data_IF_695341072563
#
_entry.id   IF_695341072563
#
_cell.length_a   1.000
_cell.length_b   1.000
_cell.length_c   1.000
_cell.angle_alpha   90.00
_cell.angle_beta   90.00
_cell.angle_gamma   90.00
#
_symmetry.space_group_name_H-M   'P 1'
#
loop_
_entity.id
_entity.type
_entity.pdbx_description
1 polymer ?
#
# COMPACT_ATOMS: atom_id res chain seq x y z
N UNK A 1 15.69 9.31 34.71
CA UNK A 1 15.94 8.89 33.42
C UNK A 1 14.46 8.67 32.73
N UNK A 2 13.66 9.21 32.71
CA UNK A 2 12.45 9.02 31.42
C UNK A 2 13.10 8.79 30.25
N UNK A 3 12.89 7.47 29.52
CA UNK A 3 13.69 7.65 27.91
C UNK A 3 11.93 8.23 27.88
N UNK A 4 11.75 9.62 27.28
CA UNK A 4 10.99 10.24 26.28
C UNK A 4 10.61 8.56 25.16
N UNK A 5 9.63 7.84 24.99
CA UNK A 5 9.56 6.97 24.01
C UNK A 5 9.31 7.52 22.62
N UNK A 6 10.20 7.58 21.67
CA UNK A 6 10.28 7.86 20.54
C UNK A 6 9.15 7.58 20.06
N UNK A 7 8.04 8.42 19.55
CA UNK A 7 6.69 7.98 19.23
C UNK A 7 7.00 8.19 17.54
N UNK A 8 7.15 6.80 16.83
CA UNK A 8 7.40 6.48 15.53
C UNK A 8 6.37 6.06 14.76
N UNK A 9 6.28 6.60 13.37
CA UNK A 9 5.48 6.51 12.51
C UNK A 9 5.42 4.61 12.38
N UNK A 10 3.91 3.78 12.41
CA UNK A 10 4.50 2.53 12.38
C UNK A 10 3.25 2.28 11.14
N UNK A 11 3.73 1.01 10.24
CA UNK A 11 3.50 0.89 8.98
C UNK A 11 3.28 -0.88 9.77
N UNK A 12 2.03 -1.23 9.30
CA UNK A 12 1.63 -2.60 9.53
C UNK A 12 0.57 -3.41 8.21
N UNK A 13 1.38 -4.17 8.02
CA UNK A 13 0.75 -4.96 6.44
C UNK A 13 -0.47 -5.88 6.82
N UNK A 14 -1.56 -5.52 6.55
CA UNK A 14 -2.84 -6.33 6.25
C UNK A 14 -2.68 -7.97 5.03
N UNK A 15 -2.77 -7.19 4.04
CA UNK A 15 -2.47 -7.67 2.89
C UNK A 15 -1.24 -7.58 1.88
N UNK A 16 -0.85 -8.35 1.06
CA UNK A 16 0.30 -8.33 0.82
C UNK A 16 0.64 -8.84 -0.60
N UNK A 17 -0.59 -9.80 -1.00
CA UNK A 17 -0.88 -10.75 -2.25
C UNK A 17 -1.64 -9.64 -2.90
N UNK A 18 -0.93 -9.72 -4.82
CA UNK A 18 -1.82 -9.16 -5.40
C UNK A 18 -2.81 -9.99 -6.61
N UNK A 19 -3.29 -8.81 -7.33
CA UNK A 19 -4.19 -9.23 -8.19
C UNK A 19 -5.70 -10.18 -7.77
N UNK A 20 -5.44 -11.49 -6.70
CA UNK A 20 -6.32 -11.97 -6.53
C UNK A 20 -6.18 -12.49 -4.85
N UNK A 21 -6.95 -13.05 -4.05
CA UNK A 21 -6.63 -13.41 -2.81
C UNK A 21 -6.37 -14.87 -3.25
N UNK A 22 -5.29 -15.69 -2.38
CA UNK A 22 -4.72 -17.14 -2.28
C UNK A 22 -5.21 -17.44 -0.97
N UNK A 23 -5.60 -19.10 -1.21
CA UNK A 23 -5.51 -19.74 0.06
C UNK A 23 -4.63 -21.08 -0.17
N UNK A 24 -3.59 -21.08 0.09
CA UNK A 24 -3.13 -22.32 -0.01
C UNK A 24 -2.05 -22.72 1.29
N UNK A 25 -1.89 -23.52 1.81
CA UNK A 25 -0.68 -24.37 2.45
C UNK A 25 0.85 -23.44 2.49
N UNK A 26 1.25 -22.79 0.86
CA UNK A 26 2.50 -22.56 0.36
C UNK A 26 2.67 -20.94 0.40
N UNK A 27 1.80 -19.99 1.08
CA UNK A 27 1.47 -18.86 1.32
C UNK A 27 1.17 -18.27 2.49
N UNK A 28 1.24 -19.26 3.61
CA UNK A 28 1.37 -19.05 5.19
C UNK A 28 1.92 -17.85 5.89
N UNK A 29 3.21 -17.96 5.17
CA UNK A 29 4.31 -16.78 5.48
C UNK A 29 4.16 -15.45 5.08
N UNK A 30 3.85 -15.24 3.83
CA UNK A 30 3.39 -13.85 3.47
C UNK A 30 2.19 -13.29 3.52
N UNK A 31 1.14 -14.54 3.60
CA UNK A 31 -0.33 -14.14 3.10
C UNK A 31 -0.18 -14.31 2.44
N UNK A 32 -1.97 -14.80 2.20
CA UNK A 32 -2.94 -14.84 0.38
C UNK A 32 -4.02 -13.89 0.70
N UNK A 33 -4.03 -12.77 1.61
CA UNK A 33 -4.76 -11.72 1.21
C UNK A 33 -4.21 -10.23 0.55
N UNK A 34 -5.27 -9.51 0.07
CA UNK A 34 -4.64 -8.96 -1.05
C UNK A 34 -4.27 -7.30 0.09
N UNK A 35 -4.40 -6.42 -1.02
CA UNK A 35 -3.59 -4.89 -0.27
C UNK A 35 -4.68 -4.27 0.41
N UNK A 36 -3.91 -4.48 1.64
CA UNK A 36 -3.87 -3.42 3.00
C UNK A 36 -3.29 -3.33 4.14
N UNK A 37 -3.04 -1.83 4.09
CA UNK A 37 -1.91 -1.01 4.81
C UNK A 37 -2.19 -0.22 5.80
N UNK A 38 -1.89 -0.87 6.97
CA UNK A 38 -2.38 0.57 8.22
C UNK A 38 -1.01 1.14 8.28
N UNK A 39 -1.52 2.65 8.38
CA UNK A 39 -0.45 3.62 8.52
C UNK A 39 -0.58 4.51 10.11
N UNK A 40 0.21 4.11 11.38
CA UNK A 40 -0.44 5.32 12.34
C UNK A 40 1.16 6.20 12.78
N UNK A 41 0.48 7.65 12.72
CA UNK A 41 1.06 8.64 13.31
C UNK A 41 1.70 8.50 14.86
N UNK A 42 2.73 9.33 14.76
CA UNK A 42 3.60 9.20 16.39
C UNK A 42 2.69 9.50 17.39
N UNK A 43 1.00 10.10 16.94
CA UNK A 43 -0.15 10.01 18.12
C UNK A 43 -1.15 9.16 18.07
N UNK A 44 -0.24 8.18 17.13
CA UNK A 44 -1.56 7.01 16.80
C UNK A 44 -3.07 6.95 16.06
N UNK A 45 -3.04 8.32 15.74
CA UNK A 45 -3.77 8.28 14.63
C UNK A 45 -4.04 7.28 13.39
N UNK A 46 -5.16 6.83 12.94
CA UNK A 46 -5.12 6.04 11.72
C UNK A 46 -5.40 5.72 10.27
N UNK A 47 -4.90 6.29 9.46
CA UNK A 47 -4.67 5.78 8.28
C UNK A 47 -4.92 4.52 7.64
N UNK A 48 -5.72 4.13 6.73
CA UNK A 48 -5.82 2.74 6.38
C UNK A 48 -5.75 3.37 4.55
N UNK A 49 -4.58 2.39 3.59
CA UNK A 49 -4.36 2.66 2.59
C UNK A 49 -4.76 1.17 1.92
N UNK A 50 -6.05 1.42 1.36
CA UNK A 50 -6.24 0.53 0.54
C UNK A 50 -7.24 -0.40 1.38
N UNK A 51 -8.20 -1.14 0.99
CA UNK A 51 -9.35 -2.14 1.46
C UNK A 51 -9.37 -3.65 0.40
N UNK A 52 -8.37 -4.29 0.08
CA UNK A 52 -8.49 -5.46 -0.32
C UNK A 52 -8.66 -6.09 0.78
N UNK A 53 -8.43 -7.61 0.51
CA UNK A 53 -9.08 -8.88 1.40
C UNK A 53 -8.59 -8.74 2.65
N UNK A 54 -6.83 -7.96 2.72
CA UNK A 54 -6.56 -8.12 4.37
C UNK A 54 -7.12 -7.13 5.01
N UNK A 55 -8.24 -6.36 4.33
CA UNK A 55 -8.92 -5.53 5.12
C UNK A 55 -9.52 -5.93 7.05
N UNK A 56 -10.72 -7.41 6.78
CA UNK A 56 -10.79 -8.15 7.40
C UNK A 56 -10.21 -8.51 8.56
N UNK A 57 -8.88 -8.63 8.55
CA UNK A 57 -8.11 -8.73 9.62
C UNK A 57 -7.38 -7.73 10.25
N UNK A 58 -7.48 -6.58 9.72
CA UNK A 58 -7.74 -5.13 10.17
C UNK A 58 -8.57 -4.50 10.97
N UNK A 59 -9.86 -4.73 10.38
CA UNK A 59 -10.82 -4.96 11.43
C UNK A 59 -11.09 -5.89 12.54
N UNK A 60 -10.50 -6.78 12.69
CA UNK A 60 -10.72 -7.83 13.55
C UNK A 60 -9.74 -7.46 14.53
N UNK A 61 -8.63 -6.76 14.18
CA UNK A 61 -7.50 -5.93 15.46
C UNK A 61 -8.37 -5.01 15.69
N UNK A 62 -8.77 -4.24 15.29
CA UNK A 62 -9.17 -2.77 15.44
C UNK A 62 -10.32 -3.20 16.48
N UNK A 63 -11.23 -4.19 16.11
CA UNK A 63 -12.08 -4.31 17.44
C UNK A 63 -11.95 -4.88 18.46
N UNK A 64 -10.61 -5.76 18.76
CA UNK A 64 -9.68 -5.85 20.07
C UNK A 64 -9.00 -4.62 20.15
N UNK A 65 -8.53 -3.75 19.91
CA UNK A 65 -7.58 -2.82 20.16
C UNK A 65 -8.33 -1.40 20.45
N UNK A 66 -9.53 -1.46 20.74
CA UNK A 66 -10.45 0.00 20.50
C UNK A 66 -10.18 0.70 19.37
N UNK A 67 -11.20 -0.05 18.39
CA UNK A 67 -11.35 1.28 17.02
C UNK A 67 -11.36 2.81 17.50
N UNK A 68 -10.65 3.68 16.53
CA UNK A 68 -10.37 5.15 16.76
C UNK A 68 -11.51 5.86 16.36
N UNK A 69 -12.55 6.90 17.14
CA UNK A 69 -13.61 7.34 17.15
C UNK A 69 -13.30 7.78 15.29
N UNK A 70 -12.19 8.48 15.09
CA UNK A 70 -12.53 8.77 13.28
C UNK A 70 -10.81 8.17 12.92
N UNK A 71 -11.21 8.36 11.65
CA UNK A 71 -9.77 7.95 10.82
C UNK A 71 -9.71 8.01 9.47
N UNK A 72 -8.49 8.18 8.85
CA UNK A 72 -8.95 7.97 7.17
C UNK A 72 -8.41 7.20 6.81
N UNK A 73 -9.47 6.27 5.43
CA UNK A 73 -8.94 6.03 4.49
C UNK A 73 -8.81 6.50 3.18
N UNK A 74 -7.59 5.74 2.39
CA UNK A 74 -6.97 6.07 0.96
C UNK A 74 -6.74 5.67 0.20
N UNK A 75 -7.13 5.36 -0.78
CA UNK A 75 -7.22 4.18 -2.14
C UNK A 75 -6.01 4.74 -3.40
N UNK A 76 -5.28 3.54 -3.78
CA UNK A 76 -3.95 3.97 -4.12
C UNK A 76 -5.17 3.80 -5.76
N UNK A 77 -6.10 3.25 -6.06
CA UNK A 77 -6.90 2.65 -7.24
C UNK A 77 -7.87 1.98 -6.84
N UNK A 78 -8.40 1.91 -7.94
CA UNK A 78 -10.18 1.05 -7.93
C UNK A 78 -10.34 0.01 -8.21
N UNK A 79 -8.89 -1.06 -8.94
CA UNK A 79 -8.90 -2.58 -9.08
C UNK A 79 -9.21 -3.07 -7.85
N UNK A 80 -9.89 -4.84 -8.35
CA UNK A 80 -10.68 -5.67 -7.11
C UNK A 80 -10.02 -5.69 -5.77
N UNK A 81 -8.80 -5.91 -6.20
CA UNK A 81 -7.93 -6.59 -5.06
C UNK A 81 -7.31 -5.70 -3.82
N UNK A 82 -7.51 -4.17 -4.37
CA UNK A 82 -7.46 -3.31 -3.51
C UNK A 82 -8.97 -2.28 -2.83
N UNK A 83 -9.88 -2.68 -3.56
CA UNK A 83 -11.71 -2.51 -2.84
C UNK A 83 -12.24 -3.58 -2.28
N UNK A 84 -12.19 -4.98 -2.35
CA UNK A 84 -13.08 -5.46 -2.29
C UNK A 84 -13.55 -6.36 -1.02
N UNK A 85 -12.71 -6.06 0.02
CA UNK A 85 -12.60 -6.21 1.02
C UNK A 85 -13.29 -4.68 1.86
N UNK A 86 -13.38 -3.92 1.25
CA UNK A 86 -14.70 -2.48 1.81
C UNK A 86 -15.75 -3.08 2.85
N UNK A 87 -16.82 -3.80 2.04
CA UNK A 87 -17.49 -4.08 2.58
C UNK A 87 -17.92 -5.17 3.91
N UNK A 88 -16.83 -5.65 4.16
CA UNK A 88 -16.21 -6.49 4.92
C UNK A 88 -15.50 -5.91 6.50
N UNK A 89 -15.36 -4.45 6.16
CA UNK A 89 -14.62 -3.57 6.85
C UNK A 89 -15.92 -3.16 8.22
N UNK A 90 -15.60 -3.48 9.50
CA UNK A 90 -17.12 -3.46 10.35
C UNK A 90 -17.33 -2.44 10.91
N UNK A 91 -15.89 -1.41 10.85
CA UNK A 91 -16.30 0.43 11.41
C UNK A 91 -17.38 0.79 10.29
N UNK A 92 -17.72 0.30 9.00
CA UNK A 92 -18.46 0.89 7.96
C UNK A 92 -20.07 1.04 8.48
N UNK A 93 -20.28 0.08 9.73
CA UNK A 93 -21.28 -0.57 10.20
C UNK A 93 -21.62 -0.05 11.60
N UNK A 94 -20.84 0.60 12.28
CA UNK A 94 -20.54 0.96 13.35
C UNK A 94 -21.39 2.71 13.71
N UNK A 95 -22.69 3.04 14.04
CA UNK A 95 -23.04 4.18 14.16
C UNK A 95 -21.96 5.28 14.78
N UNK A 96 -22.04 6.21 14.38
CA UNK A 96 -20.91 7.81 14.83
C UNK A 96 -19.51 7.24 14.39
N UNK A 97 -19.34 5.90 13.78
CA UNK A 97 -17.69 6.04 13.44
C UNK A 97 -17.67 7.02 12.54
N UNK A 98 -16.75 8.25 12.59
CA UNK A 98 -16.18 8.72 11.22
C UNK A 98 -14.96 8.10 10.44
N UNK A 99 -15.48 8.33 9.60
CA UNK A 99 -14.80 7.98 7.99
C UNK A 99 -14.51 8.72 7.15
N UNK A 100 -13.03 9.46 6.86
CA UNK A 100 -13.15 10.69 6.19
C UNK A 100 -11.97 9.22 5.33
N UNK A 101 -12.82 9.53 3.84
CA UNK A 101 -12.32 8.85 2.51
C UNK A 101 -11.46 9.68 1.59
N UNK A 102 -10.31 10.06 1.74
CA UNK A 102 -9.04 10.26 0.27
C UNK A 102 -8.70 10.01 -0.44
N UNK A 103 -9.09 10.78 -1.46
CA UNK A 103 -8.43 9.94 -2.88
C UNK A 103 -7.59 11.12 -3.51
N UNK A 104 -6.85 10.73 -4.91
CA UNK A 104 -6.31 12.08 -5.66
C UNK A 104 -7.48 12.13 -6.46
N UNK A 105 -7.31 13.21 -7.52
CA UNK A 105 -8.59 13.19 -8.75
C UNK A 105 -7.67 12.68 -9.81
N UNK A 106 -7.72 11.00 -9.90
CA UNK A 106 -7.09 10.12 -10.71
C UNK A 106 -8.18 9.91 -11.37
N UNK A 107 -7.76 8.80 -12.23
CA UNK A 107 -8.81 8.77 -13.07
C UNK A 107 -9.78 7.68 -12.91
N UNK A 108 -9.46 6.90 -11.72
CA UNK A 108 -10.60 5.86 -11.06
C UNK A 108 -11.55 6.78 -10.06
N UNK A 109 -12.26 7.55 -10.18
CA UNK A 109 -12.95 8.34 -9.49
C UNK A 109 -12.64 8.84 -8.19
N UNK A 110 -14.01 9.48 -7.85
CA UNK A 110 -13.75 10.25 -6.28
C UNK A 110 -14.37 9.03 -5.21
N UNK A 111 -13.36 8.77 -4.06
CA UNK A 111 -13.75 7.77 -3.40
C UNK A 111 -15.01 7.33 -3.00
N UNK A 112 -16.04 8.03 -3.18
CA UNK A 112 -17.39 8.24 -2.50
C UNK A 112 -17.64 6.94 -4.26
N UNK A 113 -17.45 7.16 -5.53
CA UNK A 113 -17.79 5.94 -6.14
C UNK A 113 -17.22 4.53 -6.10
N UNK A 114 -16.02 5.09 -5.70
CA UNK A 114 -14.76 3.88 -5.42
C UNK A 114 -15.80 2.72 -4.40
N UNK A 115 -16.12 3.55 -2.97
CA UNK A 115 -16.52 2.57 -2.28
C UNK A 115 -18.06 2.11 -2.49
N UNK A 116 -19.05 3.25 -3.14
CA UNK A 116 -20.41 2.61 -3.12
C UNK A 116 -20.37 2.06 -4.83
N UNK A 117 -19.64 1.96 -5.56
CA UNK A 117 -19.06 1.01 -5.92
C UNK A 117 -19.06 -0.83 -5.64
N UNK A 118 -18.34 -1.04 -4.59
CA UNK A 118 -18.27 -2.21 -3.99
C UNK A 118 -19.71 -3.03 -3.52
N UNK A 119 -20.05 -1.71 -2.28
CA UNK A 119 -21.51 -1.89 -2.01
C UNK A 119 -22.77 -1.73 -2.63
N UNK A 120 -23.17 -2.44 -3.55
CA UNK A 120 -24.14 -2.25 -4.33
C UNK A 120 -24.65 -3.19 -5.04
N UNK A 121 -26.43 -4.43 -5.47
CA UNK A 121 -26.92 -5.16 -5.55
C UNK A 121 -26.63 -5.04 -6.83
N UNK A 122 -26.28 -5.99 -7.58
CA UNK A 122 -26.37 -7.62 -7.13
C UNK A 122 -24.87 -8.22 -6.36
N UNK A 123 -23.96 -6.98 -6.50
CA UNK A 123 -22.61 -7.63 -6.25
C UNK A 123 -22.10 -7.57 -4.73
N UNK A 124 -22.86 -6.21 -4.48
CA UNK A 124 -23.14 -6.41 -2.84
C UNK A 124 -24.31 -6.25 -2.18
N UNK A 125 -25.31 -7.16 -1.03
CA UNK A 125 -26.50 -6.80 -0.77
C UNK A 125 -26.88 -6.04 -0.07
N UNK A 126 -26.06 -5.22 0.40
CA UNK A 126 -26.07 -3.97 1.80
C UNK A 126 -25.80 -3.13 0.58
N UNK A 127 -26.37 -1.76 0.95
CA UNK A 127 -25.81 -0.57 -0.56
C UNK A 127 -25.00 0.38 0.45
N UNK A 128 -24.38 1.49 0.27
CA UNK A 128 -23.66 2.19 0.85
C UNK A 128 -24.09 3.03 1.49
N UNK A 129 -25.37 3.58 0.88
CA UNK A 129 -26.31 4.76 2.10
C UNK A 129 -26.45 4.09 3.00
N UNK A 130 -26.88 2.87 3.05
CA UNK A 130 -26.99 2.00 4.32
C UNK A 130 -25.93 1.41 5.52
N UNK A 131 -24.75 2.34 4.80
CA UNK A 131 -23.63 1.77 5.78
C UNK A 131 -23.99 2.80 7.26
N UNK A 132 -23.53 2.45 8.48
CA UNK A 132 -24.25 3.42 9.51
C UNK A 132 -23.03 4.50 10.03
N UNK A 133 -21.70 4.05 9.52
CA UNK A 133 -20.59 5.33 9.99
C UNK A 133 -20.54 6.69 9.25
N UNK A 134 -20.37 7.37 9.59
CA UNK A 134 -20.73 9.37 9.20
C UNK A 134 -19.77 9.14 7.89
N UNK A 135 -19.32 8.90 6.89
CA UNK A 135 -18.64 9.37 5.81
C UNK A 135 -18.58 11.31 5.79
N UNK A 136 -17.41 11.00 5.25
CA UNK A 136 -16.63 13.10 4.62
C UNK A 136 -15.66 12.11 3.75
N UNK A 137 -15.59 12.79 2.71
CA UNK A 137 -15.11 12.88 0.94
C UNK A 137 -13.70 13.81 0.86
N UNK A 138 -12.72 13.60 0.91
CA UNK A 138 -11.73 15.05 0.39
C UNK A 138 -11.06 14.37 -0.60
N UNK A 139 -10.03 15.72 -1.30
CA UNK A 139 -9.31 14.86 -2.27
C UNK A 139 -7.78 15.60 -1.75
N UNK A 140 -7.08 14.60 -2.39
CA UNK A 140 -5.56 15.08 -1.72
C UNK A 140 -5.18 16.01 -3.26
N UNK A 141 -4.60 17.37 -3.14
CA UNK A 141 -4.04 17.91 -4.40
C UNK A 141 -3.07 17.92 -4.47
N UNK A 142 -2.55 17.64 -5.65
CA UNK A 142 -0.76 17.27 -6.48
C UNK A 142 -0.12 17.68 -5.69
N UNK A 143 0.15 19.44 -4.93
CA UNK A 143 1.06 19.41 -3.88
C UNK A 143 0.95 18.79 -2.71
N UNK A 144 -0.01 18.33 -2.13
CA UNK A 144 0.16 17.36 -1.32
C UNK A 144 -0.75 18.15 -0.24
N UNK A 145 -0.80 17.02 1.17
CA UNK A 145 -1.42 17.67 2.10
C UNK A 145 -1.44 17.32 3.36
N UNK A 146 -1.69 17.80 4.66
CA UNK A 146 -1.34 17.02 5.72
C UNK A 146 -2.59 16.39 6.75
N UNK A 147 -2.43 15.28 6.73
CA UNK A 147 -3.33 14.50 7.72
C UNK A 147 -2.67 13.90 8.72
N UNK A 148 -3.15 14.31 10.49
CA UNK A 148 -2.59 13.95 11.19
C UNK A 148 -1.56 14.54 11.96
N UNK A 149 -0.98 15.29 11.31
CA UNK A 149 0.69 15.52 11.03
C UNK A 149 1.46 14.85 10.56
N UNK A 150 0.96 13.80 9.44
CA UNK A 150 2.07 13.52 8.30
C UNK A 150 1.65 14.19 6.92
N UNK A 151 2.46 15.02 6.83
CA UNK A 151 2.80 15.39 5.32
C UNK A 151 2.18 14.11 4.06
N UNK A 152 1.40 14.35 3.77
CA UNK A 152 1.03 13.26 2.20
C UNK A 152 1.19 14.16 0.64
N UNK A 153 2.15 13.40 0.36
CA UNK A 153 2.43 13.94 -1.07
C UNK A 153 2.31 12.31 -2.42
N UNK A 154 0.97 12.91 -3.19
CA UNK A 154 0.49 11.46 -4.17
C UNK A 154 1.33 11.88 -5.78
N UNK A 155 1.46 10.77 -6.12
CA UNK A 155 2.41 10.77 -7.06
C UNK A 155 1.04 9.83 -8.70
N UNK A 156 1.39 10.33 -9.78
CA UNK A 156 0.41 9.11 -10.49
C UNK A 156 1.53 7.86 -10.43
N UNK A 157 0.63 6.65 -10.77
CA UNK A 157 1.89 5.19 -10.59
C UNK A 157 1.61 5.24 -12.27
N UNK A 158 2.76 3.99 -12.90
CA UNK A 158 2.34 3.56 -14.33
C UNK A 158 1.74 2.34 -14.22
N UNK A 159 0.44 2.64 -14.47
CA UNK A 159 -0.67 1.14 -14.39
C UNK A 159 -1.78 1.50 -15.04
N UNK A 160 -2.09 0.64 -15.56
CA UNK A 160 -3.24 0.52 -16.75
C UNK A 160 -4.92 1.41 -15.49
N UNK A 161 -5.35 1.89 -16.27
CA UNK A 161 -6.10 2.86 -15.93
C UNK A 161 -5.77 4.05 -14.47
N UNK A 162 -4.27 4.45 -14.62
CA UNK A 162 -3.71 5.35 -13.86
C UNK A 162 -4.46 4.66 -12.02
N UNK A 163 -3.66 5.44 -11.17
CA UNK A 163 -3.66 5.41 -10.21
C UNK A 163 -2.94 6.15 -8.94
N UNK A 164 -2.63 6.59 -7.74
CA UNK A 164 -1.64 6.98 -6.78
C UNK A 164 -0.80 6.29 -5.74
N UNK A 165 0.67 6.51 -6.09
CA UNK A 165 0.81 5.99 -4.87
C UNK A 165 1.23 7.52 -3.92
N UNK A 166 1.84 7.40 -2.69
CA UNK A 166 2.21 8.72 -1.60
C UNK A 166 3.29 8.14 -0.84
N UNK A 167 4.38 9.56 -0.60
CA UNK A 167 5.11 9.82 0.24
C UNK A 167 4.36 10.02 1.13
N UNK A 168 5.07 10.13 2.94
CA UNK A 168 4.73 10.53 4.01
C UNK A 168 5.32 10.53 4.58
N UNK A 169 5.57 11.98 4.99
CA UNK A 169 6.94 12.58 6.06
C UNK A 169 6.12 12.60 7.29
N UNK A 170 6.98 12.39 8.76
CA UNK A 170 6.41 13.10 9.80
C UNK A 170 7.91 12.89 10.57
N UNK A 171 8.00 13.94 11.21
CA UNK A 171 9.22 13.89 12.48
C UNK A 171 10.87 13.68 11.12
N UNK A 172 10.50 13.90 10.00
CA UNK A 172 12.27 13.58 9.12
C UNK A 172 12.06 12.27 8.99
N UNK A 173 11.47 11.80 9.12
CA UNK A 173 10.78 10.04 8.64
C UNK A 173 10.28 9.99 7.42
N UNK A 174 10.61 9.61 6.14
CA UNK A 174 10.12 8.91 5.15
C UNK A 174 9.38 7.98 4.55
N UNK A 175 8.66 7.71 4.98
CA UNK A 175 7.93 6.57 4.12
C UNK A 175 7.10 6.57 2.69
N UNK A 176 7.82 5.69 1.67
CA UNK A 176 7.26 5.72 0.34
C UNK A 176 6.08 4.53 0.29
N UNK A 177 4.73 4.46 -0.59
CA UNK A 177 4.46 3.36 -1.09
C UNK A 177 3.60 3.41 -2.16
N UNK A 178 4.77 2.45 -3.13
CA UNK A 178 4.43 2.75 -4.41
C UNK A 178 3.87 1.60 -5.16
N UNK A 179 2.30 1.23 -4.82
CA UNK A 179 2.15 -0.52 -5.39
C UNK A 179 1.84 -0.27 -6.97
N UNK A 180 1.79 -1.32 -7.54
CA UNK A 180 0.82 -1.32 -8.84
C UNK A 180 1.52 -0.17 -10.26
N UNK A 181 2.97 -0.28 -10.29
CA UNK A 181 3.77 0.63 -10.70
C UNK A 181 4.91 0.05 -11.85
N UNK A 182 4.51 0.06 -13.10
CA UNK A 182 5.04 -0.48 -14.05
C UNK A 182 6.84 0.21 -14.41
N UNK A 183 7.69 0.04 -13.74
CA UNK A 183 9.01 1.11 -13.38
C UNK A 183 9.78 1.10 -15.28
N UNK A 184 9.52 0.21 -16.08
CA UNK A 184 9.81 0.08 -17.71
C UNK A 184 9.05 0.10 -18.59
N UNK A 185 7.85 0.59 -18.23
CA UNK A 185 6.63 0.99 -19.20
C UNK A 185 6.01 1.86 -18.97
N UNK A 186 5.86 3.12 -19.53
CA UNK A 186 4.75 4.61 -19.29
C UNK A 186 3.63 4.31 -19.73
N UNK A 187 2.61 4.00 -18.53
CA UNK A 187 0.94 4.52 -19.00
C UNK A 187 0.64 5.73 -18.96
N UNK A 188 -0.52 5.81 -19.14
CA UNK A 188 -0.61 7.32 -18.99
C UNK A 188 -0.55 8.18 -18.22
N UNK A 189 -0.41 9.39 -17.55
CA UNK A 189 -0.07 9.73 -16.70
C UNK A 189 1.10 9.73 -16.09
N UNK A 190 2.10 8.25 -16.13
CA UNK A 190 3.48 8.08 -15.82
C UNK A 190 4.33 9.26 -15.64
N UNK A 191 5.34 9.51 -14.74
CA UNK A 191 6.26 10.40 -14.28
C UNK A 191 7.61 9.71 -14.69
N UNK A 192 7.52 8.38 -15.19
CA UNK A 192 8.79 7.53 -15.87
C UNK A 192 9.80 7.59 -14.44
N UNK A 193 10.63 6.46 -14.67
CA UNK A 193 11.79 6.04 -13.80
C UNK A 193 12.43 7.20 -13.52
N UNK A 194 13.00 8.30 -13.90
CA UNK A 194 13.62 9.51 -12.80
C UNK A 194 12.67 10.29 -11.84
N UNK A 195 11.25 10.45 -12.48
CA UNK A 195 10.37 10.91 -12.00
C UNK A 195 9.81 10.09 -10.58
N UNK A 196 9.92 8.59 -10.65
CA UNK A 196 9.89 7.84 -9.59
C UNK A 196 11.06 7.80 -8.73
N UNK A 197 12.40 8.02 -9.23
CA UNK A 197 13.48 7.91 -7.76
C UNK A 197 13.36 9.50 -8.02
N UNK A 198 13.00 10.37 -7.97
CA UNK A 198 13.16 11.89 -7.23
C UNK A 198 11.73 12.02 -6.66
N UNK A 199 10.82 11.19 -6.34
CA UNK A 199 9.99 11.29 -5.61
C UNK A 199 10.14 10.38 -4.32
N UNK A 200 10.98 9.23 -4.67
CA UNK A 200 11.70 7.93 -3.61
C UNK A 200 12.55 8.71 -2.90
N UNK A 201 13.26 9.77 -3.56
CA UNK A 201 14.85 9.95 -3.06
C UNK A 201 14.95 10.51 -1.67
N UNK A 202 15.92 9.55 -0.76
CA UNK A 202 16.18 9.49 0.40
C UNK A 202 15.00 8.86 1.53
N UNK A 203 14.45 8.02 1.27
CA UNK A 203 13.13 7.37 1.69
C UNK A 203 13.62 6.50 2.72
N UNK A 204 13.21 6.36 3.93
CA UNK A 204 13.92 5.77 5.11
C UNK A 204 13.21 4.05 4.61
N UNK A 205 11.96 4.15 4.12
CA UNK A 205 11.07 3.42 3.48
C UNK A 205 10.64 2.90 2.26
N UNK A 206 10.74 2.47 1.25
CA UNK A 206 10.17 1.97 0.20
C UNK A 206 9.44 0.99 -0.11
N UNK A 207 8.07 1.32 0.06
CA UNK A 207 7.10 0.05 -0.73
C UNK A 207 7.05 0.02 -1.97
N UNK A 208 6.80 -0.82 -2.42
CA UNK A 208 6.99 -1.29 -4.09
C UNK A 208 6.52 -2.60 -4.53
N UNK A 209 5.75 -2.44 -5.34
CA UNK A 209 5.42 -3.89 -6.44
C UNK A 209 6.87 -4.45 -6.62
N UNK A 210 6.30 -5.60 -6.86
CA UNK A 210 7.77 -6.71 -6.87
C UNK A 210 7.19 -8.04 -7.70
N UNK A 211 6.22 -7.86 -8.66
CA UNK A 211 5.50 -8.74 -8.92
C UNK A 211 6.20 -10.21 -10.05
N UNK A 212 6.76 -9.49 -10.39
CA UNK A 212 7.75 -10.58 -11.55
C UNK A 212 8.91 -10.20 -11.04
N UNK A 213 9.79 -11.99 -12.20
CA UNK A 213 10.98 -11.94 -12.10
C UNK A 213 11.38 -11.16 -13.51
N UNK A 214 12.63 -10.89 -14.13
CA UNK A 214 12.49 -10.30 -15.71
C UNK A 214 12.33 -11.39 -16.87
N UNK A 215 12.38 -12.44 -16.60
CA UNK A 215 11.75 -13.29 -17.59
C UNK A 215 10.36 -13.23 -17.57
N UNK A 216 9.53 -13.38 -16.47
CA UNK A 216 7.99 -13.32 -16.57
C UNK A 216 7.39 -12.06 -17.00
N UNK A 217 8.39 -10.86 -16.95
CA UNK A 217 8.02 -9.74 -17.33
C UNK A 217 8.13 -9.34 -18.64
N UNK A 218 8.58 -10.28 -19.23
CA UNK A 218 8.86 -10.27 -20.87
C UNK A 218 6.89 -10.86 -21.44
N UNK A 219 6.44 -11.57 -20.95
CA UNK A 219 5.21 -11.80 -21.27
C UNK A 219 3.86 -10.83 -20.50
N UNK A 220 4.49 -10.24 -19.93
CA UNK A 220 3.31 -9.73 -18.49
C UNK A 220 3.84 -8.13 -18.84
N UNK A 221 4.75 -7.75 -19.21
CA UNK A 221 4.83 -6.03 -20.08
C UNK A 221 3.67 -5.44 -20.40
N UNK A 222 3.15 -4.45 -19.76
CA UNK A 222 2.04 -3.26 -20.03
C UNK A 222 0.73 -4.14 -18.86
N UNK A 223 1.34 -4.67 -18.31
CA UNK A 223 0.20 -5.28 -17.15
C UNK A 223 0.16 -4.37 -15.70
N UNK A 224 1.24 -3.55 -15.83
CA UNK A 224 1.22 -2.45 -14.66
C UNK A 224 2.00 -3.04 -13.56
N UNK A 225 3.52 -3.86 -13.38
CA UNK A 225 3.74 -4.19 -12.67
C UNK A 225 5.42 -4.38 -12.69
N UNK A 226 5.79 -4.04 -11.57
CA UNK A 226 7.51 -3.99 -12.04
C UNK A 226 8.18 -5.60 -11.27
N UNK A 227 9.47 -5.46 -11.43
CA UNK A 227 10.43 -6.69 -11.21
C UNK A 227 11.27 -6.17 -10.28
N UNK A 228 11.73 -7.63 -9.27
CA UNK A 228 12.56 -7.15 -8.26
C UNK A 228 13.88 -6.35 -8.99
N UNK A 229 14.16 -6.90 -9.52
CA UNK A 229 15.69 -5.67 -10.13
C UNK A 229 15.57 -4.54 -10.62
N UNK A 230 14.11 -4.22 -11.21
CA UNK A 230 13.97 -2.81 -11.66
C UNK A 230 13.65 -1.92 -10.23
N UNK A 231 12.28 -2.81 -9.45
CA UNK A 231 12.21 -2.18 -7.71
C UNK A 231 13.80 -1.80 -7.22
N UNK A 232 15.06 -2.55 -7.20
CA UNK A 232 16.27 -2.28 -6.93
C UNK A 232 17.10 -1.27 -7.57
N UNK A 233 17.12 -1.42 -8.72
CA UNK A 233 17.18 -0.41 -9.49
C UNK A 233 16.70 1.27 -9.03
N UNK A 234 15.35 1.25 -8.90
CA UNK A 234 14.60 2.29 -8.32
C UNK A 234 15.41 3.03 -6.75
N UNK A 235 15.05 1.91 -6.10
CA UNK A 235 15.61 2.18 -4.84
C UNK A 235 17.34 2.89 -4.95
N UNK A 236 18.45 2.56 -4.66
CA UNK A 236 19.64 2.67 -5.55
C UNK A 236 19.50 4.31 -5.69
N UNK A 237 18.71 4.08 -7.12
CA UNK A 237 18.66 5.74 -7.84
C UNK A 237 18.27 7.02 -6.58
N UNK A 238 17.26 6.30 -6.22
CA UNK A 238 16.57 7.31 -5.18
C UNK A 238 17.19 7.43 -3.76
N UNK A 239 18.27 6.85 -3.60
CA UNK A 239 19.39 6.61 -2.00
C UNK A 239 18.23 6.38 -1.29
N UNK A 240 17.61 5.12 -1.33
CA UNK A 240 16.48 4.59 -0.29
C UNK A 240 17.32 3.82 1.02
N UNK A 241 16.81 3.69 1.99
CA UNK A 241 17.61 2.95 2.85
C UNK A 241 17.25 1.91 2.77
N UNK A 242 15.98 1.34 3.32
CA UNK A 242 15.37 -0.07 3.06
C UNK A 242 14.16 0.21 1.73
N UNK A 243 14.31 -0.76 1.28
CA UNK A 243 13.39 -1.40 0.04
C UNK A 243 12.39 -2.90 0.63
N UNK A 244 10.90 -2.33 0.39
CA UNK A 244 10.13 -4.04 0.87
C UNK A 244 9.41 -4.43 -0.66
N UNK A 245 10.08 -5.42 -1.11
CA UNK A 245 8.84 -5.97 -1.62
C UNK A 245 7.66 -6.27 -1.76
N UNK A 246 6.45 -5.78 -2.41
CA UNK A 246 4.92 -6.09 -1.99
C UNK A 246 4.48 -6.55 -3.20
N UNK A 247 2.78 -6.61 -3.41
CA UNK A 247 2.45 -6.76 -3.85
C UNK A 247 2.87 -8.73 -4.88
N UNK A 248 2.86 -9.36 -3.90
CA UNK A 248 3.27 -10.66 -4.29
C UNK A 248 2.61 -11.20 -5.50
N UNK A 249 3.44 -12.17 -6.38
CA UNK A 249 2.32 -12.51 -7.31
C UNK A 249 1.29 -13.96 -7.04
N UNK A 250 0.03 -13.84 -7.28
CA UNK A 250 -0.79 -14.98 -6.54
C UNK A 250 -0.23 -16.45 -6.72
N UNK A 251 0.64 -16.95 -7.84
CA UNK A 251 1.15 -17.88 -8.19
C UNK A 251 2.82 -18.62 -7.09
N UNK A 252 3.06 -16.92 -6.84
CA UNK A 252 4.29 -17.73 -5.80
C UNK A 252 4.17 -18.19 -4.55
N UNK A 253 5.38 -19.11 -4.52
CA UNK A 253 5.14 -19.44 -2.86
C UNK A 253 5.88 -18.87 -1.88
N UNK A 254 5.98 -19.24 -0.67
CA UNK A 254 6.42 -18.55 0.53
C UNK A 254 8.50 -18.94 0.11
N UNK A 255 8.39 -20.13 -0.02
CA UNK A 255 9.89 -20.17 -0.16
C UNK A 255 10.63 -19.90 -1.72
N UNK A 256 9.70 -19.48 -2.64
CA UNK A 256 10.55 -18.40 -3.63
C UNK A 256 10.58 -17.37 -3.67
N UNK A 257 9.38 -16.49 -2.64
CA UNK A 257 9.80 -14.98 -2.12
C UNK A 257 10.71 -15.07 -1.40
N UNK A 258 11.22 -15.98 -0.61
CA UNK A 258 12.55 -16.34 0.28
C UNK A 258 13.76 -16.51 -0.37
N UNK A 259 14.07 -17.00 -1.88
CA UNK A 259 14.90 -17.41 -2.66
C UNK A 259 15.21 -16.03 -3.18
N UNK A 260 14.23 -14.91 -3.63
CA UNK A 260 13.88 -14.10 -4.71
C UNK A 260 14.59 -12.77 -3.35
N UNK A 261 14.19 -13.04 -2.58
CA UNK A 261 14.55 -12.10 -1.42
C UNK A 261 16.14 -11.74 -0.74
N UNK A 262 16.67 -13.13 -0.47
CA UNK A 262 18.22 -13.59 -0.33
C UNK A 262 19.04 -13.55 -1.33
N UNK A 263 18.40 -13.54 -2.51
CA UNK A 263 19.22 -13.31 -4.06
C UNK A 263 19.70 -11.80 -4.03
N UNK A 264 18.69 -11.07 -3.89
CA UNK A 264 18.58 -9.97 -3.86
C UNK A 264 19.37 -8.92 -2.57
N UNK A 265 19.25 -9.48 -1.47
CA UNK A 265 20.50 -9.52 -0.37
C UNK A 265 21.88 -9.66 -0.81
N UNK A 266 21.60 -10.63 -1.54
CA UNK A 266 23.37 -11.37 -1.33
C UNK A 266 23.59 -9.92 -2.46
N UNK A 267 23.44 -9.99 -3.80
CA UNK A 267 23.58 -8.59 -4.76
C UNK A 267 24.38 -7.40 -4.42
N UNK A 268 23.46 -6.65 -3.12
CA UNK A 268 23.14 -5.88 -2.24
C UNK A 268 24.68 -5.45 -1.73
N UNK A 269 24.92 -7.29 -0.92
CA UNK A 269 26.17 -7.10 -0.23
C UNK A 269 27.14 -6.63 -1.07
N UNK A 270 27.07 -7.56 -2.28
CA UNK A 270 28.49 -7.52 -3.14
C UNK A 270 28.84 -6.03 -3.45
N UNK A 271 27.81 -5.14 -3.72
CA UNK A 271 27.61 -3.79 -4.16
C UNK A 271 28.55 -2.97 -3.08
N UNK A 272 28.55 -3.25 -2.14
CA UNK A 272 29.24 -2.51 -0.76
C UNK A 272 27.83 -1.53 -0.49
N UNK A 273 26.91 -1.43 -1.33
CA UNK A 273 25.91 -0.43 -0.95
C UNK A 273 25.05 -0.38 0.44
N UNK A 274 24.63 0.82 0.62
CA UNK A 274 23.92 1.25 2.40
C UNK A 274 22.52 0.59 2.24
N UNK A 275 21.85 0.12 0.78
CA UNK A 275 20.85 -0.52 0.67
C UNK A 275 20.70 -1.73 1.06
N UNK A 276 19.23 -1.96 1.79
CA UNK A 276 18.91 -3.40 2.30
C UNK A 276 17.65 -3.49 1.88
N UNK A 277 17.09 -4.84 0.95
CA UNK A 277 15.74 -5.24 1.07
C UNK A 277 15.04 -6.12 1.89
N UNK A 278 13.79 -6.58 1.32
CA UNK A 278 12.94 -7.21 1.89
C UNK A 278 11.75 -7.86 1.30
N UNK A 279 10.77 -8.48 1.95
CA UNK A 279 10.13 -8.95 1.17
C UNK A 279 8.98 -8.92 2.51
N UNK A 280 7.39 -8.17 2.38
CA UNK A 280 6.63 -7.98 3.44
C UNK A 280 5.57 -9.03 3.54
N UNK A 281 5.20 -9.28 4.55
CA UNK A 281 4.84 -10.71 5.35
C UNK A 281 3.51 -10.13 5.55
N UNK A 282 2.46 -10.48 5.92
CA UNK A 282 1.02 -10.27 6.76
C UNK A 282 1.57 -10.01 7.96
N UNK A 283 1.08 -9.40 8.34
CA UNK A 283 0.84 -8.54 10.17
C UNK A 283 2.35 -8.02 10.33
N UNK A 284 2.91 -7.90 9.51
CA UNK A 284 4.38 -7.36 10.06
C UNK A 284 4.34 -5.69 10.14
N UNK A 285 4.67 -5.47 11.08
CA UNK A 285 5.21 -4.11 11.91
C UNK A 285 6.37 -3.28 11.21
N UNK A 286 6.49 -1.88 10.70
CA UNK A 286 7.57 -1.23 10.72
C UNK A 286 7.96 -0.31 10.84
N UNK A 287 8.43 0.25 12.15
CA UNK A 287 8.74 1.93 12.48
C UNK A 287 9.45 2.55 12.35
N UNK A 288 9.43 3.66 12.14
CA UNK A 288 9.99 4.77 11.72
C UNK A 288 10.44 6.07 12.37
#
# INVERSE_FOLDING_TARGET
MIYAKIIQMIIRFWGTRGSVPVCSPSVLKYGGDTTCVELRSKNNDLIVIDAGTGIRDLAVSLKNEKCPESFTMMFTHSHTDHIWGFPFFFPVYRKGQKINISCCNAPCGSGKEIVSGTMRPPIFPVKFENAAADFSFSTIPPEGTEIYGIKVTPVAISHPDGGSGFRFEENGRIFVFLTDNELKYNHKDSIGFEGYAEFCRNADLLVHDAQYNDEEYKMFRTWGHSTYSQVLELAEAAEVRHVCFFHHSPDRTDAEIDTIADSCNALLRTSGKRLSCSAVYKKQEIRL
#
